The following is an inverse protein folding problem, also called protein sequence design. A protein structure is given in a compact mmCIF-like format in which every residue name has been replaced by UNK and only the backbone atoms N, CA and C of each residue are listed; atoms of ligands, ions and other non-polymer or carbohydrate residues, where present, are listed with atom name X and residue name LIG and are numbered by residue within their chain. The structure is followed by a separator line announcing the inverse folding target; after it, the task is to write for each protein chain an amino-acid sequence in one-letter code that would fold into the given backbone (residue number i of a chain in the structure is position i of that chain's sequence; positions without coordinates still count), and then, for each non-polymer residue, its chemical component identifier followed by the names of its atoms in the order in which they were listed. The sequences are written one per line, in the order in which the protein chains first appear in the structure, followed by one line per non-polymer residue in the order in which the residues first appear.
data_IF_015088399622
#
_entry.id   IF_015088399622
#
_cell.length_a   1.000
_cell.length_b   1.000
_cell.length_c   1.000
_cell.angle_alpha   90.00
_cell.angle_beta   90.00
_cell.angle_gamma   90.00
#
_symmetry.space_group_name_H-M   'P 1'
#
loop_
_entity.id
_entity.type
_entity.pdbx_description
1 polymer ?
#
# COMPACT_ATOMS: atom_id res chain seq x y z
N UNK A 1 27.12 -9.60 6.45
CA UNK A 1 26.65 -7.82 6.72
C UNK A 1 27.31 -6.90 5.90
N UNK A 2 27.08 -6.26 4.65
CA UNK A 2 28.00 -5.07 4.12
C UNK A 2 27.16 -4.07 4.21
N UNK A 3 27.47 -3.07 4.58
CA UNK A 3 27.45 -1.65 4.35
C UNK A 3 27.61 -1.19 2.95
N UNK A 4 26.86 -0.15 2.29
CA UNK A 4 27.76 0.54 1.20
C UNK A 4 26.98 1.85 1.24
N UNK A 5 27.50 2.49 0.94
CA UNK A 5 26.92 4.19 0.72
C UNK A 5 26.82 4.36 -0.63
N UNK A 6 25.71 4.13 -1.38
CA UNK A 6 25.41 4.38 -3.03
C UNK A 6 25.00 6.01 -3.74
N UNK A 7 24.59 6.57 -2.51
CA UNK A 7 24.06 7.49 -3.02
C UNK A 7 24.27 8.93 -2.04
N UNK A 8 24.21 10.25 -2.49
CA UNK A 8 24.61 11.41 -1.64
C UNK A 8 23.22 11.54 -1.62
N UNK A 9 22.89 12.24 -0.80
CA UNK A 9 21.47 13.04 -0.69
C UNK A 9 22.31 14.73 -0.88
N UNK A 10 21.74 15.61 -1.62
CA UNK A 10 21.74 16.58 -1.67
C UNK A 10 21.18 17.53 -1.36
N UNK A 11 21.72 18.91 -0.94
CA UNK A 11 20.48 19.61 -1.06
C UNK A 11 20.12 20.91 -1.79
N UNK A 12 18.94 21.49 -2.06
CA UNK A 12 18.93 22.62 -3.14
C UNK A 12 19.99 23.59 -3.80
N UNK A 13 20.86 23.60 -2.76
CA UNK A 13 22.22 23.89 -3.24
C UNK A 13 23.34 23.10 -4.20
N UNK A 14 23.06 22.01 -4.16
CA UNK A 14 23.53 20.89 -4.65
C UNK A 14 24.74 20.67 -3.38
N UNK A 15 25.09 20.92 -2.39
CA UNK A 15 25.52 20.27 -1.35
C UNK A 15 25.32 18.76 -0.47
N UNK A 16 26.27 18.52 -0.28
CA UNK A 16 25.91 16.87 0.38
C UNK A 16 25.45 17.12 1.67
N UNK A 17 24.25 16.53 1.93
CA UNK A 17 23.77 16.83 3.08
C UNK A 17 22.92 15.62 3.91
N UNK A 18 23.78 14.62 3.37
CA UNK A 18 23.27 12.94 4.11
C UNK A 18 24.08 11.56 2.92
N UNK A 19 23.80 10.87 3.60
CA UNK A 19 23.87 9.68 2.35
C UNK A 19 23.00 7.92 3.56
N UNK A 20 22.25 7.77 2.61
CA UNK A 20 21.63 6.77 2.97
C UNK A 20 22.04 5.91 2.94
N UNK A 21 21.83 4.80 4.39
CA UNK A 21 22.74 3.70 4.71
C UNK A 21 22.10 2.31 4.35
N UNK A 22 22.81 1.76 3.47
CA UNK A 22 22.49 0.80 2.46
C UNK A 22 23.15 -0.60 3.64
N UNK A 23 22.13 -1.35 4.10
CA UNK A 23 23.02 -2.76 4.33
C UNK A 23 22.26 -3.99 4.01
N UNK A 24 22.95 -4.72 3.32
CA UNK A 24 22.57 -6.23 2.97
C UNK A 24 22.54 -6.99 4.25
N UNK A 25 21.56 -7.43 4.87
CA UNK A 25 20.74 -8.39 5.72
C UNK A 25 21.12 -10.08 5.60
N UNK A 26 21.11 -10.82 6.33
CA UNK A 26 21.36 -11.84 6.22
C UNK A 26 20.08 -12.82 5.43
N UNK A 27 18.96 -11.86 5.60
CA UNK A 27 17.59 -12.29 5.74
C UNK A 27 16.67 -11.76 5.90
N UNK A 28 15.42 -11.54 5.65
CA UNK A 28 14.22 -10.65 5.74
C UNK A 28 13.88 -10.32 6.68
N UNK A 29 14.12 -11.26 8.31
CA UNK A 29 13.83 -10.78 9.47
C UNK A 29 14.70 -9.51 10.01
N UNK A 30 15.53 -10.20 9.79
CA UNK A 30 17.16 -9.42 10.04
C UNK A 30 16.45 -8.14 9.35
N UNK A 31 16.35 -7.76 7.72
CA UNK A 31 15.81 -6.61 7.14
C UNK A 31 14.89 -5.89 7.71
N UNK A 32 13.62 -6.29 8.21
CA UNK A 32 12.35 -5.34 8.65
C UNK A 32 12.77 -5.46 10.01
N UNK A 33 13.95 -6.37 10.70
CA UNK A 33 14.36 -5.94 12.30
C UNK A 33 14.86 -4.52 12.14
N UNK A 34 15.92 -4.49 11.05
CA UNK A 34 16.84 -3.34 10.76
C UNK A 34 16.27 -2.20 10.73
N UNK A 35 15.18 -2.23 9.77
CA UNK A 35 14.60 -0.99 9.67
C UNK A 35 13.42 -0.66 10.44
N UNK A 36 13.24 -0.94 11.48
CA UNK A 36 12.49 -1.26 12.61
C UNK A 36 13.35 -0.30 13.80
N UNK A 37 14.23 -0.45 13.73
CA UNK A 37 15.42 -0.63 14.47
C UNK A 37 15.75 1.50 14.41
N UNK A 38 15.41 1.20 13.16
CA UNK A 38 16.19 2.49 12.49
C UNK A 38 15.01 3.61 12.59
N UNK A 39 13.87 3.11 12.16
CA UNK A 39 12.46 4.36 12.69
C UNK A 39 12.62 4.88 13.95
N UNK A 40 13.26 3.93 14.76
CA UNK A 40 13.20 3.99 16.65
C UNK A 40 14.39 5.15 16.72
N UNK A 41 15.09 5.43 15.94
CA UNK A 41 16.36 6.81 15.94
C UNK A 41 15.50 8.07 15.50
N UNK A 42 14.14 7.97 14.47
CA UNK A 42 14.12 8.94 14.22
C UNK A 42 14.54 9.44 12.93
N UNK A 43 14.93 8.51 12.16
CA UNK A 43 15.55 8.45 10.33
C UNK A 43 14.38 7.34 9.87
N UNK A 44 13.88 8.26 8.83
CA UNK A 44 12.82 7.07 7.61
C UNK A 44 13.77 6.33 7.19
N UNK A 45 13.29 4.91 7.50
CA UNK A 45 14.04 3.64 7.06
C UNK A 45 12.51 2.75 6.16
N UNK A 46 13.47 2.20 5.46
CA UNK A 46 12.81 1.32 4.75
C UNK A 46 13.40 -0.31 4.46
N UNK A 47 12.71 -0.70 3.70
CA UNK A 47 13.32 -2.70 2.94
C UNK A 47 12.14 -2.65 2.19
N UNK A 48 13.03 -3.23 1.52
CA UNK A 48 12.29 -3.82 -0.41
C UNK A 48 12.53 -5.02 -0.02
N UNK A 49 11.27 -6.25 -0.78
CA UNK A 49 10.87 -7.34 -0.77
C UNK A 49 9.79 -7.73 -2.04
N UNK A 50 9.90 -9.41 -1.81
CA UNK A 50 8.78 -9.83 -2.94
C UNK A 50 7.62 -10.49 -1.87
N UNK A 51 6.93 -11.50 -2.19
CA UNK A 51 5.77 -12.59 -1.58
C UNK A 51 7.01 -13.47 -0.36
N UNK A 52 7.48 -14.14 -0.75
CA UNK A 52 8.39 -14.76 -0.26
C UNK A 52 9.23 -14.50 0.89
N UNK A 53 9.81 -12.89 0.86
CA UNK A 53 10.50 -12.38 1.91
C UNK A 53 9.02 -11.87 2.69
N UNK A 54 8.52 -10.93 2.22
CA UNK A 54 7.04 -10.31 3.07
C UNK A 54 6.55 -11.00 3.91
N UNK A 55 6.74 -12.47 3.43
CA UNK A 55 5.68 -13.69 4.38
C UNK A 55 6.73 -13.78 5.45
N UNK A 56 8.06 -14.01 5.31
CA UNK A 56 9.24 -13.80 6.76
C UNK A 56 8.77 -12.59 7.63
N UNK A 57 8.89 -11.73 6.89
CA UNK A 57 8.88 -9.93 7.88
C UNK A 57 7.73 -9.90 8.70
N UNK A 58 6.38 -10.26 8.33
CA UNK A 58 5.16 -10.34 8.81
C UNK A 58 4.77 -11.05 10.68
N UNK A 59 6.02 -11.15 11.23
CA UNK A 59 6.16 -11.18 12.51
C UNK A 59 6.67 -9.56 12.97
N UNK A 60 7.86 -9.30 12.71
CA UNK A 60 8.43 -8.09 12.63
C UNK A 60 7.40 -6.99 12.29
N UNK A 61 6.51 -7.18 11.12
CA UNK A 61 5.56 -5.89 10.93
C UNK A 61 4.68 -5.96 12.02
N UNK A 62 4.19 -6.58 12.58
CA UNK A 62 3.51 -6.94 13.61
C UNK A 62 3.62 -6.32 14.78
N UNK A 63 5.01 -6.48 14.93
CA UNK A 63 6.04 -5.54 16.31
C UNK A 63 5.90 -4.13 16.12
N UNK A 64 6.05 -3.87 14.30
CA UNK A 64 5.96 -2.29 14.29
C UNK A 64 4.62 -1.72 14.77
N UNK A 65 3.13 -2.53 14.19
CA UNK A 65 2.27 -2.00 14.78
C UNK A 65 1.83 -1.68 15.76
N UNK A 66 2.20 -3.02 17.13
CA UNK A 66 1.71 -2.86 18.32
C UNK A 66 2.75 -1.75 18.94
N UNK A 67 4.17 -1.02 18.31
CA UNK A 67 4.83 -0.24 18.81
C UNK A 67 4.74 0.97 18.30
N UNK A 68 3.52 1.11 17.31
CA UNK A 68 3.46 2.46 16.51
C UNK A 68 4.92 2.58 15.97
N UNK A 69 5.28 1.93 15.06
CA UNK A 69 6.62 2.15 14.41
C UNK A 69 6.47 2.37 13.10
N UNK A 70 7.20 3.81 12.32
CA UNK A 70 6.64 4.12 11.27
C UNK A 70 7.82 3.36 10.07
N UNK A 71 7.65 2.74 9.57
CA UNK A 71 8.11 2.05 8.79
C UNK A 71 7.74 1.42 7.26
N UNK A 72 8.24 0.92 6.39
CA UNK A 72 8.09 1.32 4.89
C UNK A 72 8.52 -0.09 4.37
N UNK A 73 7.85 -0.87 3.97
CA UNK A 73 7.58 -2.02 3.18
C UNK A 73 7.41 -2.17 1.86
N UNK A 74 8.75 -1.58 0.64
CA UNK A 74 8.20 -1.94 -0.77
C UNK A 74 8.30 -3.15 -1.09
N UNK A 75 6.99 -4.23 -1.40
CA UNK A 75 6.82 -5.51 -1.76
C UNK A 75 6.39 -5.26 -3.54
N UNK A 76 7.55 -5.53 -4.16
CA UNK A 76 7.35 -6.32 -5.16
C UNK A 76 6.52 -7.46 -5.52
N UNK A 77 5.50 -7.48 -6.00
CA UNK A 77 4.74 -8.52 -6.40
C UNK A 77 5.40 -9.46 -7.45
N UNK A 78 5.22 -10.96 -7.43
CA UNK A 78 5.72 -11.46 -8.17
C UNK A 78 4.86 -12.63 -8.15
N UNK A 79 4.88 -13.76 -9.31
CA UNK A 79 4.53 -14.94 -9.23
C UNK A 79 4.66 -15.46 -8.49
N UNK A 80 3.85 -16.00 -7.38
CA UNK A 80 3.53 -17.59 -6.33
C UNK A 80 2.62 -18.69 -6.86
N UNK A 81 2.73 -19.00 -5.99
CA UNK A 81 3.21 -19.07 -4.40
C UNK A 81 4.26 -20.01 -4.35
N UNK A 82 5.04 -19.81 -3.28
CA UNK A 82 6.39 -19.76 -2.76
C UNK A 82 7.38 -19.35 -3.84
N UNK A 83 8.31 -20.33 -3.88
CA UNK A 83 9.25 -19.60 -5.00
C UNK A 83 8.66 -19.12 -6.24
N UNK A 84 7.72 -19.47 -7.03
CA UNK A 84 6.73 -19.34 -8.07
C UNK A 84 7.21 -19.40 -9.02
N UNK A 85 7.14 -18.19 -9.82
CA UNK A 85 7.66 -17.46 -11.03
C UNK A 85 8.50 -16.32 -10.59
N UNK A 86 9.80 -16.53 -10.55
CA UNK A 86 10.48 -14.86 -9.66
C UNK A 86 10.61 -14.27 -10.84
N UNK A 87 10.43 -14.48 -11.73
CA UNK A 87 10.80 -13.26 -13.18
C UNK A 87 9.55 -12.79 -14.07
N UNK A 88 8.29 -13.34 -13.09
CA UNK A 88 6.98 -12.81 -13.81
C UNK A 88 6.16 -12.24 -13.11
N UNK A 89 5.21 -11.56 -13.54
CA UNK A 89 4.35 -10.57 -13.04
C UNK A 89 3.08 -10.89 -12.48
N UNK A 90 2.36 -10.46 -11.32
CA UNK A 90 1.52 -11.20 -10.97
C UNK A 90 0.68 -9.73 -9.27
N UNK A 91 -0.39 -10.06 -9.03
CA UNK A 91 -1.23 -9.05 -8.20
C UNK A 91 -1.57 -10.21 -7.00
N UNK A 92 -1.22 -11.28 -6.83
CA UNK A 92 -1.39 -12.49 -5.79
C UNK A 92 -1.27 -12.03 -4.32
N UNK A 93 -0.67 -11.06 -4.02
CA UNK A 93 -0.66 -10.64 -2.64
C UNK A 93 -0.99 -9.63 -1.95
N UNK A 94 -2.20 -9.22 -2.69
CA UNK A 94 -3.55 -7.96 -2.39
C UNK A 94 -3.94 -8.39 -0.51
N UNK A 95 -4.61 -9.60 -0.60
CA UNK A 95 -5.19 -9.85 0.83
C UNK A 95 -4.65 -10.31 1.53
N UNK A 96 -3.23 -10.86 1.23
CA UNK A 96 -2.19 -11.37 2.40
C UNK A 96 -1.44 -9.97 2.83
N UNK A 97 -1.38 -8.66 1.94
CA UNK A 97 -0.94 -7.51 2.43
C UNK A 97 -1.73 -6.89 3.77
N UNK A 98 -3.10 -7.00 2.87
CA UNK A 98 -3.97 -6.33 3.91
C UNK A 98 -4.30 -7.07 5.38
N UNK A 99 -4.16 -8.18 5.42
CA UNK A 99 -4.64 -9.01 6.58
C UNK A 99 -3.57 -9.63 7.42
N UNK A 100 -1.93 -9.06 6.86
CA UNK A 100 -0.52 -9.64 7.64
C UNK A 100 -0.44 -9.12 8.72
N UNK A 101 -0.07 -10.23 9.72
CA UNK A 101 0.15 -10.28 10.86
C UNK A 101 -0.95 -10.53 11.68
N UNK A 102 -0.26 -11.68 12.91
CA UNK A 102 -1.75 -12.26 14.35
C UNK A 102 -1.86 -11.38 15.36
N UNK A 103 -3.55 -10.93 15.83
CA UNK A 103 -3.93 -9.86 16.04
C UNK A 103 -4.26 -8.65 14.81
N UNK A 104 -4.53 -7.71 15.45
CA UNK A 104 -5.10 -6.65 14.55
C UNK A 104 -4.27 -5.36 15.51
N UNK A 105 -4.13 -4.54 14.53
CA UNK A 105 -3.47 -2.98 14.01
C UNK A 105 -3.29 -2.38 12.81
N UNK A 106 -3.68 -0.81 12.83
CA UNK A 106 -3.54 -0.28 11.67
C UNK A 106 -2.19 -0.67 11.13
N UNK A 107 -2.50 -0.46 9.74
CA UNK A 107 -1.75 -0.58 8.61
C UNK A 107 -1.80 0.25 7.60
N UNK A 108 -1.02 0.95 6.35
CA UNK A 108 -1.02 1.47 5.31
C UNK A 108 -1.33 0.11 4.07
N UNK A 109 -1.93 0.27 3.43
CA UNK A 109 -1.32 -0.68 2.23
C UNK A 109 -1.53 0.65 0.50
N UNK A 110 -0.75 0.58 -0.07
CA UNK A 110 -0.61 1.66 -1.16
C UNK A 110 -0.24 0.77 -2.36
N UNK A 111 -1.04 0.88 -3.34
CA UNK A 111 -0.80 0.33 -4.64
C UNK A 111 -0.30 1.33 -5.95
N UNK A 112 0.91 1.00 -6.55
CA UNK A 112 0.92 2.07 -7.50
C UNK A 112 0.58 1.02 -8.95
N UNK A 113 -0.14 2.29 -9.84
CA UNK A 113 -0.47 1.78 -11.22
C UNK A 113 0.51 2.34 -12.46
N UNK A 114 1.55 3.16 -12.22
CA UNK A 114 2.45 3.61 -13.35
C UNK A 114 3.67 3.62 -12.48
N UNK A 115 4.86 3.84 -13.31
CA UNK A 115 6.09 4.69 -12.98
C UNK A 115 5.99 6.22 -12.14
N UNK A 116 5.13 7.17 -12.86
CA UNK A 116 4.92 8.17 -12.25
C UNK A 116 4.57 8.06 -10.40
N UNK A 117 2.93 7.12 -10.68
CA UNK A 117 2.58 6.86 -9.64
C UNK A 117 3.32 6.32 -8.20
N UNK A 118 4.25 5.51 -8.88
CA UNK A 118 5.32 4.74 -8.04
C UNK A 118 6.34 5.55 -7.50
N UNK A 119 6.88 6.81 -8.05
CA UNK A 119 7.79 7.65 -7.19
C UNK A 119 6.96 8.52 -6.24
N UNK A 120 5.98 8.93 -6.78
CA UNK A 120 5.23 9.54 -6.08
C UNK A 120 5.03 9.11 -4.56
N UNK A 121 4.29 7.87 -4.82
CA UNK A 121 3.69 7.29 -3.75
C UNK A 121 4.97 6.55 -3.05
N UNK A 122 6.35 6.25 -3.05
CA UNK A 122 7.28 6.05 -2.46
C UNK A 122 7.58 7.44 -1.47
N UNK A 123 7.39 8.38 -1.47
CA UNK A 123 7.57 9.84 -0.79
C UNK A 123 6.36 9.73 0.28
N UNK A 124 4.92 9.35 -0.28
CA UNK A 124 3.95 9.98 0.33
C UNK A 124 3.64 8.29 1.39
N UNK A 125 4.07 7.39 1.02
CA UNK A 125 4.16 6.20 2.16
C UNK A 125 5.22 6.03 3.43
N UNK A 126 6.05 7.33 3.21
CA UNK A 126 7.20 7.72 4.00
C UNK A 126 6.57 8.97 5.35
N UNK A 127 5.47 9.79 4.25
CA UNK A 127 5.15 10.76 5.37
C UNK A 127 3.90 10.30 5.67
N UNK A 128 3.25 9.24 5.10
CA UNK A 128 1.63 8.65 5.68
C UNK A 128 1.87 7.70 7.15
N UNK A 129 3.22 6.83 6.96
CA UNK A 129 4.44 6.20 7.75
C UNK A 129 4.12 6.56 9.26
N UNK A 130 4.97 8.27 9.28
CA UNK A 130 5.02 9.15 10.28
C UNK A 130 4.07 9.97 10.68
N UNK A 131 3.54 10.07 10.07
CA UNK A 131 2.22 10.80 10.19
C UNK A 131 1.17 10.37 11.35
N UNK A 132 0.55 9.22 10.93
CA UNK A 132 0.09 7.71 11.44
C UNK A 132 0.47 7.47 12.36
N UNK A 133 1.92 6.93 12.27
CA UNK A 133 2.88 6.34 12.87
C UNK A 133 2.03 4.88 13.09
N UNK A 134 2.45 4.21 11.73
CA UNK A 134 2.25 2.90 11.44
C UNK A 134 2.61 2.35 10.54
N UNK A 135 3.21 1.09 9.96
CA UNK A 135 3.76 0.41 8.91
C UNK A 135 3.22 0.37 7.87
N UNK A 136 3.89 0.80 6.98
CA UNK A 136 3.09 1.03 5.55
C UNK A 136 3.85 -0.10 4.74
N UNK A 137 2.88 -0.49 3.74
CA UNK A 137 3.23 -1.76 2.22
C UNK A 137 2.87 -0.80 1.24
N UNK A 138 3.90 -0.78 0.51
CA UNK A 138 4.03 0.08 -1.17
C UNK A 138 3.81 -1.20 -2.11
N UNK A 139 2.82 -1.54 -2.39
CA UNK A 139 2.47 -3.07 -3.34
C UNK A 139 2.96 -2.27 -4.74
N UNK A 140 3.44 -2.91 -5.37
CA UNK A 140 4.12 -2.83 -6.48
C UNK A 140 4.33 -4.45 -7.31
N UNK A 141 4.02 -4.31 -8.40
CA UNK A 141 4.19 -5.64 -9.11
C UNK A 141 5.80 -5.21 -10.15
N UNK A 142 5.93 -7.10 -10.18
CA UNK A 142 6.95 -7.45 -11.53
C UNK A 142 7.36 -6.52 -13.09
N UNK A 143 6.26 -6.35 -13.41
CA UNK A 143 5.68 -6.09 -14.07
C UNK A 143 6.26 -4.40 -14.38
N UNK A 144 5.84 -3.59 -13.32
CA UNK A 144 6.71 -2.21 -13.19
C UNK A 144 7.74 -2.41 -13.21
N UNK A 145 7.90 -2.64 -12.05
CA UNK A 145 9.67 -3.02 -11.56
C UNK A 145 10.55 -3.35 -12.89
N UNK A 146 10.26 -4.01 -13.62
CA UNK A 146 11.35 -4.81 -14.76
C UNK A 146 11.00 -3.57 -16.35
N UNK A 147 9.50 -3.02 -15.83
CA UNK A 147 9.28 -2.21 -17.22
C UNK A 147 10.27 -0.75 -17.42
N UNK A 148 10.84 0.08 -18.47
CA UNK A 148 10.87 1.09 -18.40
C UNK A 148 10.29 2.33 -19.43
N UNK A 149 9.69 3.53 -19.44
CA UNK A 149 9.18 4.68 -20.06
C UNK A 149 9.60 5.90 -20.04
N UNK A 150 9.27 6.71 -21.01
CA UNK A 150 9.86 8.06 -20.57
C UNK A 150 9.03 8.44 -20.17
N UNK A 151 9.16 9.37 -18.89
CA UNK A 151 8.42 10.35 -18.55
C UNK A 151 8.89 11.80 -18.19
N UNK A 152 7.80 12.90 -18.51
CA UNK A 152 8.14 14.01 -18.25
C UNK A 152 9.38 14.13 -16.86
N UNK A 153 10.31 15.21 -16.93
CA UNK A 153 10.96 15.48 -15.28
C UNK A 153 9.95 15.90 -14.12
N UNK A 154 9.17 15.23 -13.22
CA UNK A 154 8.38 15.86 -12.59
C UNK A 154 9.00 16.56 -11.28
N UNK A 155 7.84 17.55 -10.76
CA UNK A 155 8.09 18.58 -10.18
C UNK A 155 8.53 18.01 -8.75
N UNK A 156 10.06 17.98 -8.07
CA UNK A 156 10.41 17.55 -7.35
C UNK A 156 9.89 18.44 -6.03
N UNK A 157 8.57 18.62 -5.83
CA UNK A 157 7.75 19.96 -4.88
C UNK A 157 7.39 18.78 -4.11
N UNK A 158 7.88 18.09 -3.36
CA UNK A 158 7.53 17.17 -2.37
C UNK A 158 7.47 17.63 -0.79
N UNK A 159 6.69 18.07 -0.08
CA UNK A 159 6.27 17.75 1.24
C UNK A 159 7.01 16.97 2.13
N UNK A 160 7.90 17.21 2.91
CA UNK A 160 8.29 16.27 4.20
C UNK A 160 7.37 16.07 4.79
N UNK A 161 6.60 15.45 5.17
CA UNK A 161 5.69 15.59 6.25
C UNK A 161 6.34 14.56 7.58
N UNK A 162 6.64 14.95 8.64
CA UNK A 162 7.64 14.00 10.13
C UNK A 162 6.47 13.89 11.31
N UNK A 163 5.08 14.05 10.78
CA UNK A 163 4.30 13.71 12.15
C UNK A 163 4.56 14.96 13.22
N UNK A 164 4.05 14.28 14.23
CA UNK A 164 3.68 15.06 15.89
C UNK A 164 5.08 14.40 16.12
N UNK A 165 6.17 15.38 16.01
CA UNK A 165 7.75 15.13 16.42
C UNK A 165 7.70 15.69 18.09
N UNK A 166 8.28 15.72 18.89
CA UNK A 166 8.54 16.49 20.05
C UNK A 166 9.94 15.79 20.33
N UNK A 167 10.70 17.26 20.78
CA UNK A 167 11.96 16.88 21.35
C UNK A 167 12.18 17.09 23.24
N UNK A 168 12.78 16.62 23.72
CA UNK A 168 13.04 16.02 25.51
C UNK A 168 12.06 16.49 26.51
N UNK A 169 11.36 15.62 26.95
CA UNK A 169 10.21 15.77 27.69
C UNK A 169 10.54 15.19 28.81
N UNK A 170 10.55 15.68 30.15
CA UNK A 170 10.81 15.28 31.84
C UNK A 170 9.72 14.36 31.86
N UNK A 171 8.89 14.14 31.23
CA UNK A 171 7.99 13.04 31.51
C UNK A 171 7.39 12.42 30.24
N UNK A 172 8.62 12.13 29.56
CA UNK A 172 7.57 11.61 28.32
C UNK A 172 7.14 9.95 28.52
N UNK A 173 5.81 10.12 27.97
CA UNK A 173 5.09 8.78 27.73
C UNK A 173 4.93 8.44 26.08
N UNK A 174 6.01 7.80 25.52
CA UNK A 174 5.61 6.97 24.21
C UNK A 174 4.48 6.67 23.66
N UNK A 175 3.39 6.14 24.26
CA UNK A 175 2.39 5.54 23.97
C UNK A 175 1.47 6.29 24.43
N UNK A 176 1.58 7.88 25.01
CA UNK A 176 0.41 8.33 26.24
C UNK A 176 -0.82 8.58 25.00
N UNK A 177 -2.45 9.09 25.62
CA UNK A 177 -3.01 8.98 25.31
C UNK A 177 -3.52 10.27 24.68
N UNK A 178 -4.20 9.97 23.66
CA UNK A 178 -4.14 11.38 23.11
C UNK A 178 -5.61 11.08 22.38
N UNK A 179 -6.79 12.27 22.02
CA UNK A 179 -7.84 12.54 21.46
C UNK A 179 -7.54 12.16 19.91
N UNK A 180 -6.33 12.08 19.47
CA UNK A 180 -6.19 12.16 17.77
C UNK A 180 -5.63 10.27 17.68
N UNK A 181 -5.91 9.55 18.74
CA UNK A 181 -4.91 8.19 18.46
C UNK A 181 -3.58 8.47 18.61
N UNK A 182 -2.90 9.65 17.56
CA UNK A 182 -1.57 9.86 17.38
C UNK A 182 -0.54 10.62 19.15
N UNK A 183 0.02 9.41 19.13
CA UNK A 183 1.08 9.98 20.54
C UNK A 183 2.13 10.96 20.12
N UNK A 184 2.58 11.92 21.07
CA UNK A 184 3.52 12.49 20.24
C UNK A 184 5.09 11.62 20.10
N UNK A 185 5.66 11.80 19.39
CA UNK A 185 6.82 10.81 19.09
C UNK A 185 8.34 11.69 19.41
N UNK A 186 9.15 10.81 20.22
CA UNK A 186 10.36 11.02 20.74
C UNK A 186 11.23 10.34 20.55
N UNK A 187 12.68 10.53 19.76
CA UNK A 187 13.89 9.40 19.52
C UNK A 187 14.47 8.92 20.24
N UNK A 188 15.50 7.42 20.28
CA UNK A 188 16.01 7.05 21.13
C UNK A 188 16.98 7.93 21.03
N UNK A 189 17.46 8.24 22.24
CA UNK A 189 19.13 8.94 22.69
C UNK A 189 18.35 10.48 23.26
N UNK A 190 16.94 10.61 22.59
CA UNK A 190 16.36 12.46 23.42
C UNK A 190 15.41 12.13 24.59
N UNK A 191 14.87 11.01 25.40
CA UNK A 191 13.90 10.66 26.16
C UNK A 191 14.14 9.17 26.69
N UNK A 192 14.03 9.15 27.54
CA UNK A 192 14.00 7.32 28.28
C UNK A 192 12.38 7.25 27.84
N UNK A 193 12.64 6.09 27.01
CA UNK A 193 11.13 4.97 26.58
C UNK A 193 11.39 4.00 26.44
N UNK A 194 10.22 3.38 26.79
CA UNK A 194 10.07 1.73 26.32
C UNK A 194 9.45 1.45 25.34
N UNK A 195 9.95 0.23 24.55
CA UNK A 195 9.32 -0.36 23.57
C UNK A 195 9.32 -1.74 23.82
N UNK A 196 8.05 -2.54 24.14
CA UNK A 196 8.01 -4.14 23.70
C UNK A 196 7.01 -4.70 22.85
N UNK A 197 6.85 -5.90 22.72
CA UNK A 197 5.81 -6.81 21.61
C UNK A 197 4.72 -7.20 22.60
N UNK A 198 5.17 -6.79 23.90
CA UNK A 198 3.87 -7.45 24.75
C UNK A 198 2.74 -5.90 25.24
N UNK A 199 1.83 -6.33 25.31
CA UNK A 199 0.81 -5.12 25.57
C UNK A 199 1.15 -3.93 26.68
N UNK A 200 1.13 -3.43 26.76
CA UNK A 200 1.93 -2.15 27.24
C UNK A 200 0.82 -0.49 27.79
N UNK A 201 1.38 -0.37 28.58
CA UNK A 201 0.86 1.30 29.27
C UNK A 201 1.43 2.44 28.35
N UNK A 202 0.97 3.72 28.76
CA UNK A 202 1.27 4.96 28.56
C UNK A 202 2.87 5.04 28.08
N UNK A 203 3.73 4.57 28.53
CA UNK A 203 5.76 4.85 28.89
C UNK A 203 6.02 3.41 28.48
N UNK A 204 5.26 2.57 27.63
CA UNK A 204 5.68 1.12 27.24
C UNK A 204 6.18 0.39 27.64
N UNK A 205 5.33 0.13 29.54
CA UNK A 205 5.60 -1.12 30.18
C UNK A 205 4.71 -2.03 30.24
N UNK A 206 5.01 -3.45 30.25
CA UNK A 206 4.01 -4.30 30.23
C UNK A 206 2.84 -4.51 31.09
N UNK A 207 1.57 -4.64 30.37
CA UNK A 207 0.68 -4.63 31.49
C UNK A 207 -0.11 -5.35 30.80
N UNK A 208 -0.65 -6.26 31.78
CA UNK A 208 -2.18 -7.41 31.51
C UNK A 208 -3.21 -6.50 32.06
N UNK A 209 -3.61 -5.21 32.39
CA UNK A 209 -4.19 -4.81 33.13
C UNK A 209 -5.91 -4.63 32.17
N UNK A 210 -6.89 -5.19 32.35
CA UNK A 210 -7.91 -5.11 31.14
C UNK A 210 -8.42 -3.78 30.53
N UNK A 211 -8.25 -2.91 31.41
CA UNK A 211 -8.31 -1.44 31.26
C UNK A 211 -7.73 -0.69 29.93
N UNK A 212 -6.18 -1.00 30.35
CA UNK A 212 -5.30 -0.77 29.89
C UNK A 212 -5.01 -1.46 28.31
N UNK A 213 -5.63 -2.62 28.47
CA UNK A 213 -5.84 -3.44 27.18
C UNK A 213 -7.31 -2.91 26.06
N UNK A 214 -7.68 -2.78 26.48
CA UNK A 214 -9.37 -2.39 25.63
C UNK A 214 -8.40 -0.86 25.13
N UNK A 215 -8.13 0.31 26.27
CA UNK A 215 -7.96 1.78 25.69
C UNK A 215 -6.89 1.59 24.51
N UNK A 216 -5.42 0.76 24.89
CA UNK A 216 -4.49 0.86 24.50
C UNK A 216 -4.22 0.58 22.67
N UNK A 217 -5.51 -0.83 22.68
CA UNK A 217 -5.62 -1.19 21.65
C UNK A 217 -6.55 -0.42 20.61
N UNK A 218 -7.82 -0.10 21.26
CA UNK A 218 -8.68 0.99 20.55
C UNK A 218 -7.74 2.11 19.96
N UNK A 219 -7.37 3.02 20.78
CA UNK A 219 -6.13 3.85 20.27
C UNK A 219 -5.47 3.51 19.07
N UNK A 220 -4.92 2.54 19.12
CA UNK A 220 -3.99 2.00 17.53
C UNK A 220 -5.19 1.79 16.20
N UNK A 221 -5.92 1.23 17.04
CA UNK A 221 -7.18 0.48 15.41
C UNK A 221 -7.74 1.96 15.24
N UNK A 222 -8.31 3.27 16.05
CA UNK A 222 -8.87 4.49 15.68
C UNK A 222 -7.95 5.10 14.68
N UNK A 223 -6.76 5.00 14.29
CA UNK A 223 -5.83 5.26 13.57
C UNK A 223 -5.92 5.29 12.20
N UNK A 224 -6.95 4.07 12.24
CA UNK A 224 -7.56 3.63 10.69
C UNK A 224 -8.74 4.33 10.25
N UNK A 225 -9.20 5.14 11.31
CA UNK A 225 -10.51 5.73 10.89
C UNK A 225 -10.03 7.31 10.64
N UNK A 226 -9.15 7.61 11.34
CA UNK A 226 -7.98 8.84 11.09
C UNK A 226 -7.41 8.80 9.33
N UNK A 227 -6.83 7.42 9.06
CA UNK A 227 -6.13 7.62 7.82
C UNK A 227 -7.66 7.68 6.63
N UNK A 228 -8.60 7.20 6.75
CA UNK A 228 -9.48 7.29 5.38
C UNK A 228 -10.20 8.67 5.78
N UNK A 229 -10.13 9.60 6.83
CA UNK A 229 -10.43 10.95 6.45
C UNK A 229 -9.68 11.57 6.19
N UNK A 230 -8.16 11.49 6.62
CA UNK A 230 -6.68 12.51 5.78
C UNK A 230 -6.41 12.35 4.90
N UNK A 231 -6.40 11.23 4.57
CA UNK A 231 -5.72 10.99 3.19
C UNK A 231 -6.71 11.10 1.62
N UNK A 232 -5.84 11.73 1.27
CA UNK A 232 -6.68 12.70 -0.11
C UNK A 232 -7.43 11.61 -0.86
N UNK A 233 -8.56 11.90 -1.49
CA UNK A 233 -9.41 11.00 -2.48
C UNK A 233 -8.66 10.63 -3.74
N UNK A 234 -7.49 10.87 -3.98
CA UNK A 234 -6.90 10.61 -5.35
C UNK A 234 -5.90 9.90 -5.00
N UNK A 235 -5.35 9.38 -3.77
CA UNK A 235 -4.80 8.56 -3.22
C UNK A 235 -5.29 7.50 -2.55
N UNK A 236 -6.76 7.09 -2.35
CA UNK A 236 -8.07 6.47 -2.65
C UNK A 236 -8.05 5.64 -3.56
N UNK A 237 -8.62 6.49 -4.64
CA UNK A 237 -8.84 5.55 -5.73
C UNK A 237 -8.88 7.28 -6.61
N UNK A 238 -8.28 6.75 -7.80
CA UNK A 238 -8.32 7.78 -9.44
C UNK A 238 -9.63 7.44 -10.17
N UNK A 239 -10.67 8.09 -10.27
CA UNK A 239 -11.51 8.16 -11.66
C UNK A 239 -10.35 8.72 -13.14
N UNK A 240 -11.02 7.71 -13.63
CA UNK A 240 -11.09 8.48 -15.13
C UNK A 240 -12.40 7.86 -16.32
N UNK A 241 -12.56 8.88 -17.28
CA UNK A 241 -13.80 9.09 -17.54
C UNK A 241 -14.51 9.75 -17.90
N UNK A 242 -16.17 9.62 -18.17
CA UNK A 242 -17.26 11.05 -18.30
C UNK A 242 -17.72 10.27 -16.41
N UNK A 243 -18.59 11.32 -16.29
CA UNK A 243 -19.35 11.39 -14.95
C UNK A 243 -20.84 10.16 -15.52
N UNK A 244 -20.97 10.64 -16.81
CA UNK A 244 -22.26 9.86 -17.61
C UNK A 244 -21.44 8.48 -17.91
N UNK A 245 -21.65 7.24 -17.26
CA UNK A 245 -21.22 6.14 -17.71
C UNK A 245 -22.26 4.47 -17.53
N UNK A 246 -22.01 4.11 -18.07
CA UNK A 246 -23.18 2.48 -18.07
C UNK A 246 -22.38 1.34 -17.37
N UNK A 247 -21.08 1.62 -17.34
CA UNK A 247 -20.29 0.43 -17.32
C UNK A 247 -18.63 0.74 -16.26
N UNK A 248 -18.56 0.48 -15.48
CA UNK A 248 -17.05 0.84 -14.73
C UNK A 248 -16.89 -0.86 -14.57
N UNK A 249 -14.96 -0.24 -15.06
CA UNK A 249 -14.00 -0.71 -14.84
C UNK A 249 -13.39 -0.83 -13.40
N UNK A 250 -13.08 -1.92 -12.87
CA UNK A 250 -12.08 -1.66 -11.16
C UNK A 250 -11.20 -2.14 -11.42
N UNK A 251 -9.96 -1.57 -11.21
CA UNK A 251 -8.87 -1.90 -11.02
C UNK A 251 -7.42 -1.72 -10.24
N UNK A 252 -6.42 -1.95 -10.10
CA UNK A 252 -5.41 -1.61 -9.34
C UNK A 252 -3.94 -1.98 -10.15
N UNK A 253 -2.76 -1.70 -9.89
CA UNK A 253 -1.65 -1.60 -9.76
C UNK A 253 -1.33 -1.63 -11.48
N UNK A 254 -0.59 -2.03 -12.22
CA UNK A 254 -0.13 -1.99 -13.52
C UNK A 254 -1.36 -2.44 -14.22
N UNK A 255 -2.40 -3.25 -14.12
CA UNK A 255 -3.62 -3.31 -15.12
C UNK A 255 -3.98 -2.07 -15.65
N UNK A 256 -3.65 -0.65 -14.40
CA UNK A 256 -4.40 0.23 -14.65
C UNK A 256 -3.89 0.56 -16.36
N UNK A 257 -2.54 0.72 -16.72
CA UNK A 257 -2.32 1.24 -17.86
C UNK A 257 -2.72 0.49 -19.10
N UNK A 258 -3.19 -0.82 -19.03
CA UNK A 258 -4.09 -1.48 -20.16
C UNK A 258 -5.81 -1.36 -20.33
N UNK A 259 -5.97 -1.07 -19.11
CA UNK A 259 -8.13 -0.65 -18.71
C UNK A 259 -7.87 0.56 -19.38
N UNK A 260 -6.89 1.64 -19.11
CA UNK A 260 -6.62 3.14 -19.76
C UNK A 260 -6.62 2.76 -21.28
N UNK A 261 -5.95 2.45 -21.76
CA UNK A 261 -5.80 2.68 -22.76
C UNK A 261 -6.73 2.04 -24.06
N UNK A 262 -7.61 0.57 -23.18
CA UNK A 262 -8.90 0.08 -23.74
C UNK A 262 -10.17 0.97 -23.57
N UNK A 263 -10.29 1.68 -22.23
CA UNK A 263 -11.20 2.88 -22.13
C UNK A 263 -11.42 3.66 -23.39
N UNK A 264 -10.15 4.63 -23.53
CA UNK A 264 -10.21 5.43 -24.61
C UNK A 264 -11.00 4.64 -25.84
N UNK A 265 -10.65 3.34 -26.75
CA UNK A 265 -10.97 2.63 -27.30
C UNK A 265 -12.28 1.94 -27.71
N UNK A 266 -12.68 1.94 -26.21
CA UNK A 266 -14.28 1.14 -26.09
C UNK A 266 -15.19 2.79 -26.19
N UNK A 267 -14.97 3.60 -25.55
CA UNK A 267 -15.64 5.01 -25.77
C UNK A 267 -15.59 5.53 -27.13
N UNK A 268 -14.65 5.15 -28.13
CA UNK A 268 -14.62 6.11 -29.37
C UNK A 268 -15.51 5.00 -29.91
N UNK A 269 -15.78 3.68 -29.60
CA UNK A 269 -16.63 2.69 -30.32
C UNK A 269 -18.14 2.76 -29.66
N UNK A 270 -18.26 4.15 -28.92
CA UNK A 270 -19.72 4.23 -28.25
C UNK A 270 -20.32 3.83 -26.79
N UNK A 271 -19.35 3.43 -26.73
CA UNK A 271 -19.46 2.46 -25.55
C UNK A 271 -19.64 3.83 -24.26
N UNK A 272 -20.38 3.99 -23.15
CA UNK A 272 -19.86 4.51 -22.30
C UNK A 272 -19.37 4.03 -20.95
N UNK A 273 -18.53 3.89 -21.04
CA UNK A 273 -17.01 3.15 -19.65
C UNK A 273 -16.66 4.08 -19.05
N UNK A 274 -16.60 3.81 -17.87
CA UNK A 274 -15.58 4.80 -17.16
C UNK A 274 -14.78 3.53 -16.35
N UNK A 275 -13.44 4.11 -15.95
CA UNK A 275 -12.36 3.03 -14.93
C UNK A 275 -12.44 3.58 -12.97
N UNK A 276 -12.46 3.19 -12.78
CA UNK A 276 -12.19 3.52 -11.23
C UNK A 276 -10.75 3.10 -10.89
N UNK A 277 -9.38 3.30 -10.24
CA UNK A 277 -8.31 2.65 -10.13
C UNK A 277 -8.50 2.64 -8.63
N UNK A 278 -8.36 1.75 -7.92
CA UNK A 278 -8.36 1.73 -6.51
C UNK A 278 -6.92 1.99 -6.22
N UNK A 279 -6.47 2.44 -4.97
CA UNK A 279 -5.37 3.33 -4.79
C UNK A 279 -4.82 2.35 -3.12
N UNK A 280 -5.61 2.92 -2.33
CA UNK A 280 -5.71 2.41 -0.92
C UNK A 280 -6.41 1.63 -0.67
N UNK A 281 -5.19 0.39 -0.85
CA UNK A 281 -6.40 -1.01 -0.31
C UNK A 281 -6.19 -1.32 1.26
N UNK A 282 -5.52 -0.91 1.98
CA UNK A 282 -5.60 -0.77 3.77
C UNK A 282 -5.47 0.62 4.12
N UNK A 283 -6.92 1.43 5.18
CA UNK A 283 -7.71 0.76 4.80
C UNK A 283 -8.57 1.39 3.71
N UNK A 284 -9.47 0.14 3.79
CA UNK A 284 -10.21 0.26 2.28
C UNK A 284 -11.11 1.51 2.43
N UNK A 285 -11.40 2.17 1.28
CA UNK A 285 -12.18 3.95 0.78
C UNK A 285 -13.59 3.59 0.80
N UNK A 286 -14.28 2.75 1.38
CA UNK A 286 -15.12 2.17 0.73
C UNK A 286 -16.18 3.03 0.30
N UNK A 287 -16.74 3.90 1.51
CA UNK A 287 -17.84 4.87 0.87
C UNK A 287 -17.08 6.14 -0.36
N UNK A 288 -16.23 6.31 -0.80
CA UNK A 288 -15.59 6.46 -1.88
C UNK A 288 -15.95 5.41 -2.60
N UNK A 289 -15.24 4.58 -2.82
CA UNK A 289 -15.10 3.80 -4.24
C UNK A 289 -16.97 3.39 -4.46
N UNK A 290 -17.65 3.43 -2.81
CA UNK A 290 -18.96 2.99 -3.84
C UNK A 290 -19.75 3.76 -4.51
N UNK A 291 -19.87 4.74 -4.46
CA UNK A 291 -20.41 6.22 -4.90
C UNK A 291 -20.06 6.12 -6.32
N UNK A 292 -19.06 5.82 -6.74
CA UNK A 292 -19.15 5.35 -8.52
C UNK A 292 -19.65 4.21 -8.57
N UNK A 293 -19.33 2.84 -7.81
CA UNK A 293 -19.96 1.65 -8.08
C UNK A 293 -21.63 1.44 -8.25
N UNK A 294 -22.76 2.72 -7.41
CA UNK A 294 -23.53 3.00 -7.28
C UNK A 294 -24.06 3.70 -8.41
N UNK A 295 -23.06 4.12 -9.37
CA UNK A 295 -23.87 4.77 -10.82
C UNK A 295 -24.19 3.98 -11.64
N UNK A 296 -22.89 3.00 -11.64
CA UNK A 296 -22.89 1.98 -12.75
C UNK A 296 -23.64 0.60 -12.95
N UNK A 297 -24.62 0.34 -13.88
CA UNK A 297 -25.14 -0.74 -14.50
C UNK A 297 -24.62 -1.83 -14.37
N UNK A 298 -22.98 -2.39 -14.76
CA UNK A 298 -22.54 -3.21 -14.78
C UNK A 298 -20.69 -2.35 -14.43
N UNK A 299 -20.53 -3.37 -13.38
CA UNK A 299 -18.91 -3.40 -12.40
C UNK A 299 -18.25 -4.41 -13.34
N UNK A 300 -17.50 -4.10 -13.59
CA UNK A 300 -16.57 -5.30 -14.23
C UNK A 300 -15.21 -5.09 -13.63
N UNK A 301 -14.16 -6.30 -12.68
CA UNK A 301 -13.06 -5.93 -12.11
C UNK A 301 -12.19 -6.95 -13.16
N UNK A 302 -10.99 -6.12 -13.48
CA UNK A 302 -9.63 -6.51 -14.10
C UNK A 302 -8.87 -6.75 -13.06
N UNK A 303 -8.28 -7.51 -12.89
CA UNK A 303 -6.92 -7.83 -12.24
C UNK A 303 -6.13 -9.27 -12.14
N UNK A 304 -4.73 -9.11 -12.24
CA UNK A 304 -3.77 -9.70 -12.74
C UNK A 304 -3.54 -11.44 -11.18
N UNK A 305 -4.84 -11.86 -11.16
CA UNK A 305 -4.83 -13.19 -9.79
C UNK A 305 -5.77 -13.96 -10.42
N UNK A 306 -5.93 -14.92 -10.06
CA UNK A 306 -7.27 -16.30 -9.67
C UNK A 306 -8.54 -15.82 -9.43
N UNK A 307 -8.02 -15.54 -7.95
CA UNK A 307 -9.43 -14.72 -7.07
C UNK A 307 -10.40 -13.68 -7.24
N UNK A 308 -10.24 -12.87 -7.94
CA UNK A 308 -10.24 -11.67 -7.55
C UNK A 308 -10.17 -11.14 -7.10
N UNK A 309 -9.17 -10.63 -6.17
CA UNK A 309 -8.85 -10.37 -4.77
C UNK A 309 -9.34 -9.35 -4.25
N UNK A 310 -9.10 -7.74 -5.09
CA UNK A 310 -9.67 -6.87 -5.29
C UNK A 310 -11.33 -6.56 -5.39
N UNK A 311 -11.87 -7.86 -6.29
CA UNK A 311 -13.28 -7.77 -6.17
C UNK A 311 -13.55 -8.33 -5.01
N UNK A 312 -13.12 -9.15 -4.58
CA UNK A 312 -13.51 -10.24 -2.97
C UNK A 312 -13.37 -8.78 -1.66
N UNK A 313 -12.44 -7.96 -1.74
CA UNK A 313 -12.29 -6.60 -1.15
C UNK A 313 -13.25 -5.69 -0.96
N UNK A 314 -13.79 -5.27 -2.45
CA UNK A 314 -15.07 -4.66 -2.33
C UNK A 314 -16.96 -5.35 -2.08
N UNK A 315 -16.58 -6.34 -2.61
CA UNK A 315 -17.57 -7.73 -2.07
C UNK A 315 -17.86 -7.15 -0.21
N UNK A 316 -16.78 -7.25 0.12
CA UNK A 316 -16.15 -7.05 1.58
C UNK A 316 -16.43 -6.04 2.33
N UNK A 317 -16.72 -4.67 1.75
CA UNK A 317 -16.53 -3.53 2.03
C UNK A 317 -17.84 -2.63 1.57
N UNK A 318 -18.24 -3.33 0.61
CA UNK A 318 -19.37 -2.28 -0.28
C UNK A 318 -20.42 -3.44 -0.48
N UNK A 319 -20.25 -4.56 0.33
CA UNK A 319 -21.66 -5.09 0.54
C UNK A 319 -22.11 -5.35 -1.14
N UNK A 320 -21.43 -5.48 -2.17
CA UNK A 320 -21.99 -5.88 -3.33
C UNK A 320 -21.04 -6.49 -4.37
N UNK A 321 -21.33 -7.56 -4.84
CA UNK A 321 -20.36 -8.09 -6.12
C UNK A 321 -20.15 -7.37 -6.97
N UNK A 322 -19.15 -7.40 -7.87
CA UNK A 322 -18.81 -6.87 -8.51
C UNK A 322 -19.32 -8.31 -9.83
N UNK A 323 -20.09 -7.58 -10.94
CA UNK A 323 -21.03 -8.32 -12.00
C UNK A 323 -20.20 -9.44 -12.75
N UNK A 324 -18.70 -9.06 -13.21
CA UNK A 324 -18.01 -9.33 -14.32
C UNK A 324 -16.58 -9.64 -13.50
N UNK A 325 -16.03 -10.78 -13.56
CA UNK A 325 -14.53 -10.62 -13.53
C UNK A 325 -13.53 -11.21 -14.89
N UNK A 326 -12.52 -10.46 -15.20
CA UNK A 326 -11.19 -10.64 -16.02
C UNK A 326 -10.57 -10.89 -15.35
N UNK A 327 -9.87 -11.67 -15.47
CA UNK A 327 -8.52 -12.47 -14.50
C UNK A 327 -7.31 -13.03 -15.45
N UNK A 328 -5.87 -12.91 -14.93
CA UNK A 328 -4.75 -13.11 -15.59
C UNK A 328 -4.18 -13.42 -14.83
N UNK A 329 -3.49 -15.07 -14.55
CA UNK A 329 -2.73 -15.55 -14.05
C UNK A 329 -1.63 -16.37 -14.83
N UNK A 330 -1.49 -16.09 -15.54
CA UNK A 330 -0.27 -16.90 -16.58
C UNK A 330 0.98 -16.70 -16.28
N UNK A 331 1.33 -15.14 -15.54
CA UNK A 331 2.64 -14.48 -14.87
C UNK A 331 3.09 -13.61 -16.19
N UNK A 332 1.76 -13.06 -17.39
CA UNK A 332 2.18 -12.13 -18.31
C UNK A 332 1.19 -10.81 -17.89
N UNK A 333 1.30 -9.88 -18.00
CA UNK A 333 0.73 -8.29 -17.77
C UNK A 333 -0.81 -8.69 -18.45
N UNK A 334 -1.29 -8.20 -18.44
CA UNK A 334 -2.73 -8.05 -18.83
C UNK A 334 -2.56 -6.86 -20.51
N UNK A 335 -2.94 -6.59 -21.43
CA UNK A 335 -2.57 -6.03 -22.79
C UNK A 335 -3.64 -5.39 -23.12
N UNK A 336 -4.05 -4.38 -23.71
CA UNK A 336 -4.99 -3.62 -23.86
C UNK A 336 -6.12 -4.46 -25.13
N UNK A 337 -5.43 -5.06 -25.92
CA UNK A 337 -6.34 -6.06 -26.37
C UNK A 337 -6.78 -7.24 -25.82
N UNK A 338 -6.62 -7.41 -24.75
CA UNK A 338 -6.81 -8.39 -23.99
C UNK A 338 -8.49 -7.70 -23.12
N UNK A 339 -7.94 -6.18 -23.19
CA UNK A 339 -9.13 -6.39 -21.97
C UNK A 339 -10.30 -5.67 -23.26
N UNK A 340 -10.24 -5.24 -24.44
CA UNK A 340 -10.99 -5.34 -25.39
C UNK A 340 -11.71 -6.47 -25.88
N UNK A 341 -10.97 -7.65 -25.66
CA UNK A 341 -11.53 -8.78 -26.28
C UNK A 341 -12.77 -9.29 -24.91
N UNK A 342 -12.11 -9.29 -23.49
CA UNK A 342 -13.04 -9.27 -22.65
C UNK A 342 -13.59 -8.79 -22.39
N UNK A 343 -14.14 -7.27 -22.80
CA UNK A 343 -15.11 -6.28 -22.88
C UNK A 343 -16.17 -6.94 -23.80
N UNK A 344 -15.68 -7.45 -25.12
CA UNK A 344 -16.93 -8.23 -26.01
C UNK A 344 -17.83 -9.27 -25.27
N UNK A 345 -17.08 -10.18 -24.42
CA UNK A 345 -17.53 -11.31 -24.36
C UNK A 345 -18.35 -10.77 -22.58
N UNK A 346 -18.41 -9.62 -22.11
CA UNK A 346 -19.18 -9.44 -21.37
C UNK A 346 -20.15 -8.81 -21.88
N UNK A 347 -20.06 -8.39 -22.53
CA UNK A 347 -21.53 -7.99 -23.35
C UNK A 347 -22.50 -9.12 -23.66
N UNK A 348 -21.55 -10.03 -24.25
CA UNK A 348 -22.40 -11.39 -24.54
C UNK A 348 -23.01 -12.28 -23.39
N UNK A 349 -22.60 -12.05 -21.83
CA UNK A 349 -23.06 -12.49 -20.89
C UNK A 349 -22.17 -13.30 -19.88
N UNK A 350 -20.90 -13.27 -20.04
CA UNK A 350 -19.94 -14.34 -19.47
C UNK A 350 -19.33 -14.01 -18.40
N UNK A 351 -19.34 -14.30 -17.22
CA UNK A 351 -19.27 -13.50 -16.41
C UNK A 351 -18.11 -13.40 -15.38
N UNK A 352 -16.64 -14.07 -15.98
CA UNK A 352 -15.68 -14.97 -15.60
C UNK A 352 -15.38 -15.48 -17.04
N UNK A 353 -13.69 -14.42 -17.24
CA UNK A 353 -12.94 -14.21 -18.54
C UNK A 353 -11.35 -14.42 -17.93
N UNK A 354 -10.87 -15.44 -18.78
CA UNK A 354 -9.74 -15.59 -17.81
C UNK A 354 -8.93 -15.46 -19.27
N UNK A 355 -7.84 -14.54 -19.17
CA UNK A 355 -7.13 -13.73 -20.28
C UNK A 355 -5.46 -14.99 -20.21
N UNK A 356 -5.34 -15.24 -21.54
CA UNK A 356 -4.18 -16.07 -21.93
C UNK A 356 -3.15 -15.60 -22.84
N UNK A 357 -3.00 -14.58 -23.59
CA UNK A 357 -2.27 -13.98 -23.63
C UNK A 357 -0.61 -13.63 -23.68
N UNK A 358 0.65 -13.23 -24.50
CA UNK A 358 1.60 -13.46 -23.92
C UNK A 358 2.48 -14.88 -24.26
N UNK A 359 1.81 -15.36 -25.19
CA UNK A 359 3.05 -16.72 -25.74
C UNK A 359 4.26 -16.07 -26.53
#
# INVERSE_FOLDING_TARGET
MAIEEIARIFDDEGRVIGAPIIVQTEDEISAVGMAIGGALTGVRSATSTSGPGFSLMVEGFGWAGINEVPVVVTCYQRGGPSTGLPTRHSQSDLLFSIFAGHGEFSRIVIASGDHQEAMEDAIKCFNYAEIFQVPVIHLLDKGLANSVTALPVPPLDFAIERGVIVEDMEEYKRFKFTESGISPRAFLGKSIQWYTGDEHNERGNISEDPFVREEMYRKRMEKRERILKEVPDEDKAKFYGSDVYEDLILTWGTTKGAALDALSALNTLGRNVALLQVRLMEPFPAEYVCKFIAKAQRVVSIEANYMGQLARLISCYCMKEVDYRVLKYNGRSVSEDEVISAYRQIIEGERRIVLTGGE
#
